data_IF_902821111813
#
_entry.id   IF_902821111813
#
_cell.length_a   1.000
_cell.length_b   1.000
_cell.length_c   1.000
_cell.angle_alpha   90.00
_cell.angle_beta   90.00
_cell.angle_gamma   90.00
#
_symmetry.space_group_name_H-M   'P 1'
#
loop_
_entity.id
_entity.type
_entity.pdbx_description
1 polymer ?
#
# COMPACT_ATOMS: atom_id res chain seq x y z
N UNK A 1 -41.51 30.29 -36.19
CA UNK A 1 -40.46 28.95 -36.25
C UNK A 1 -39.73 28.64 -35.36
N UNK A 2 -39.51 27.11 -34.85
CA UNK A 2 -39.37 26.75 -33.20
C UNK A 2 -37.81 26.68 -33.56
N UNK A 3 -37.40 27.02 -32.25
CA UNK A 3 -35.69 27.54 -32.09
C UNK A 3 -35.44 26.08 -31.00
N UNK A 4 -34.56 25.17 -31.16
CA UNK A 4 -34.01 24.70 -30.06
C UNK A 4 -32.97 25.58 -29.04
N UNK A 5 -33.61 25.39 -27.63
CA UNK A 5 -33.01 26.15 -26.57
C UNK A 5 -32.65 24.88 -25.56
N UNK A 6 -31.51 25.19 -24.92
CA UNK A 6 -30.66 24.40 -23.74
C UNK A 6 -32.24 24.41 -22.58
N UNK A 7 -32.11 23.45 -22.04
CA UNK A 7 -32.64 23.03 -20.61
C UNK A 7 -32.27 24.10 -19.40
N UNK A 8 -33.22 24.14 -18.01
CA UNK A 8 -32.63 24.83 -17.48
C UNK A 8 -31.40 24.42 -16.41
N UNK A 9 -30.41 24.93 -16.75
CA UNK A 9 -28.96 24.45 -15.63
C UNK A 9 -29.30 24.79 -14.22
N UNK A 10 -29.04 23.60 -13.28
CA UNK A 10 -29.73 22.77 -12.13
C UNK A 10 -28.00 23.19 -11.59
N UNK A 11 -26.57 23.13 -12.05
CA UNK A 11 -25.61 23.24 -11.74
C UNK A 11 -24.37 24.11 -12.64
N UNK A 12 -22.97 24.34 -12.22
CA UNK A 12 -22.21 24.71 -13.43
C UNK A 12 -21.00 24.08 -12.56
N UNK A 13 -19.86 23.41 -13.86
CA UNK A 13 -18.62 22.70 -13.56
C UNK A 13 -17.56 23.56 -14.19
N UNK A 14 -16.98 24.27 -14.04
CA UNK A 14 -15.73 25.20 -14.33
C UNK A 14 -14.17 24.15 -14.21
N UNK A 15 -13.54 23.63 -15.13
CA UNK A 15 -12.42 23.23 -15.17
C UNK A 15 -11.18 24.72 -15.16
N UNK A 16 -10.50 24.60 -13.91
CA UNK A 16 -9.42 25.32 -13.78
C UNK A 16 -9.76 26.78 -13.97
N UNK A 17 -10.68 27.55 -14.40
CA UNK A 17 -11.07 28.67 -14.91
C UNK A 17 -10.66 29.03 -16.14
N UNK A 18 -10.46 27.92 -17.24
CA UNK A 18 -10.75 27.73 -18.28
C UNK A 18 -11.87 28.27 -18.96
N UNK A 19 -12.92 27.66 -18.54
CA UNK A 19 -14.11 27.49 -18.92
C UNK A 19 -15.24 26.04 -18.45
N UNK A 20 -16.53 26.52 -18.70
CA UNK A 20 -17.52 25.60 -18.52
C UNK A 20 -17.26 23.69 -19.17
N UNK A 21 -17.31 23.04 -18.10
CA UNK A 21 -16.78 21.71 -18.69
C UNK A 21 -18.03 20.43 -18.09
N UNK A 22 -17.85 19.39 -18.72
CA UNK A 22 -19.19 19.08 -18.60
C UNK A 22 -18.27 17.74 -18.06
N UNK A 23 -19.01 17.43 -16.43
CA UNK A 23 -18.10 16.42 -15.47
C UNK A 23 -19.00 14.81 -14.77
N UNK A 24 -18.52 14.20 -14.45
CA UNK A 24 -19.63 13.15 -13.93
C UNK A 24 -18.76 12.42 -12.68
N UNK A 25 -19.60 12.09 -11.66
CA UNK A 25 -19.19 11.50 -10.73
C UNK A 25 -19.15 10.14 -10.33
N UNK A 26 -18.30 9.24 -10.04
CA UNK A 26 -18.33 7.40 -9.99
C UNK A 26 -18.89 7.60 -8.66
N UNK A 27 -20.00 6.53 -7.95
CA UNK A 27 -20.64 6.36 -7.26
C UNK A 27 -20.19 4.88 -6.89
N UNK A 28 -19.22 4.50 -5.79
CA UNK A 28 -19.00 3.10 -5.25
C UNK A 28 -20.50 2.24 -4.46
N UNK A 29 -20.41 1.26 -4.77
CA UNK A 29 -21.08 0.84 -3.77
C UNK A 29 -20.65 0.48 -2.68
N UNK A 30 -21.69 0.39 -1.22
CA UNK A 30 -21.05 0.23 0.17
C UNK A 30 -20.48 -1.17 0.02
N UNK A 31 -19.24 -1.73 0.79
CA UNK A 31 -19.00 -2.45 1.15
C UNK A 31 -18.42 -3.32 0.10
N UNK A 32 -18.05 -2.40 -1.06
CA UNK A 32 -17.22 -2.61 -2.34
C UNK A 32 -15.59 -2.07 -1.83
N UNK A 33 -14.45 -2.67 -2.36
CA UNK A 33 -12.86 -2.35 -2.45
C UNK A 33 -12.71 -1.19 -3.57
N UNK A 34 -12.47 0.24 -2.79
CA UNK A 34 -12.25 0.85 -3.83
C UNK A 34 -10.97 1.04 -5.09
N UNK A 35 -9.85 0.04 -4.34
CA UNK A 35 -9.17 -0.06 -5.60
C UNK A 35 -9.50 -0.54 -6.75
N UNK A 36 -10.24 -1.63 -6.46
CA UNK A 36 -10.93 -2.80 -7.07
C UNK A 36 -11.31 -2.10 -8.71
N UNK A 37 -12.46 -1.28 -7.67
CA UNK A 37 -13.46 -0.11 -8.42
C UNK A 37 -12.42 0.37 -9.29
N UNK A 38 -12.05 1.45 -8.83
CA UNK A 38 -11.16 2.54 -9.13
C UNK A 38 -10.26 1.99 -11.11
N UNK A 39 -9.74 0.73 -10.69
CA UNK A 39 -8.86 -0.13 -11.74
C UNK A 39 -9.82 -0.34 -12.64
N UNK A 40 -11.15 -1.00 -12.48
CA UNK A 40 -12.21 -1.47 -13.55
C UNK A 40 -12.52 -0.15 -14.06
N UNK A 41 -12.81 0.62 -13.57
CA UNK A 41 -13.18 2.09 -14.27
C UNK A 41 -11.98 3.02 -14.92
N UNK A 42 -10.72 3.06 -14.61
CA UNK A 42 -9.70 3.50 -15.76
C UNK A 42 -9.37 2.39 -16.77
N UNK A 43 -9.31 1.35 -16.90
CA UNK A 43 -9.69 0.10 -17.68
C UNK A 43 -10.76 0.66 -18.70
N UNK A 44 -12.05 0.68 -18.09
CA UNK A 44 -13.80 1.37 -18.95
C UNK A 44 -12.92 2.11 -19.75
N UNK A 45 -12.46 3.67 -19.52
CA UNK A 45 -12.61 5.23 -19.55
C UNK A 45 -11.64 5.04 -20.78
N UNK A 46 -10.25 4.06 -20.66
CA UNK A 46 -9.61 4.16 -21.39
C UNK A 46 -10.04 2.76 -22.76
N UNK A 47 -11.02 2.35 -22.82
CA UNK A 47 -11.75 1.71 -23.93
C UNK A 47 -12.57 2.63 -24.51
N UNK A 48 -13.47 3.31 -23.59
CA UNK A 48 -14.41 4.71 -23.67
C UNK A 48 -13.80 5.93 -24.73
N UNK A 49 -12.61 5.81 -24.59
CA UNK A 49 -11.46 7.37 -25.23
C UNK A 49 -11.44 6.60 -26.80
N UNK A 50 -11.30 5.59 -27.08
CA UNK A 50 -11.10 5.03 -28.58
C UNK A 50 -12.22 5.69 -29.51
N UNK A 51 -13.64 5.53 -28.50
CA UNK A 51 -14.65 6.19 -29.22
C UNK A 51 -14.99 7.60 -29.58
N UNK A 52 -14.07 8.43 -28.64
CA UNK A 52 -14.77 10.14 -28.66
C UNK A 52 -14.32 10.66 -30.07
N UNK A 53 -14.95 11.60 -30.21
CA UNK A 53 -14.74 12.37 -31.27
C UNK A 53 -13.31 13.22 -30.99
N UNK A 54 -12.84 13.44 -32.17
CA UNK A 54 -11.25 14.17 -32.27
C UNK A 54 -11.50 15.44 -31.32
N UNK A 55 -10.48 15.93 -30.41
CA UNK A 55 -10.63 16.92 -29.77
C UNK A 55 -11.30 16.65 -27.86
N UNK A 56 -12.17 15.56 -27.90
CA UNK A 56 -12.63 15.28 -26.59
C UNK A 56 -11.60 14.58 -25.83
N UNK A 57 -11.17 15.18 -24.64
CA UNK A 57 -10.55 14.34 -23.82
C UNK A 57 -10.98 14.13 -22.22
N UNK A 58 -10.67 13.00 -21.80
CA UNK A 58 -11.08 12.51 -20.15
C UNK A 58 -10.04 13.21 -19.17
N UNK A 59 -10.17 14.00 -18.47
CA UNK A 59 -9.19 14.69 -17.50
C UNK A 59 -9.95 14.04 -16.35
N UNK A 60 -9.41 13.53 -15.65
CA UNK A 60 -9.61 12.73 -13.84
C UNK A 60 -9.14 14.02 -13.16
N UNK A 61 -10.10 14.65 -12.45
CA UNK A 61 -9.90 15.54 -11.58
C UNK A 61 -9.58 15.19 -10.02
N UNK A 62 -9.66 13.74 -9.82
CA UNK A 62 -9.84 13.47 -8.58
C UNK A 62 -9.48 11.97 -8.20
N UNK A 63 -8.34 11.64 -8.08
CA UNK A 63 -8.37 9.96 -8.10
C UNK A 63 -7.63 9.61 -6.06
N UNK A 64 -8.52 9.17 -5.43
CA UNK A 64 -8.25 8.91 -4.29
C UNK A 64 -7.05 7.86 -3.47
N UNK A 65 -6.82 6.87 -5.01
CA UNK A 65 -6.03 5.79 -5.18
C UNK A 65 -4.32 6.06 -4.45
N UNK A 66 -4.01 7.28 -5.72
CA UNK A 66 -2.68 7.69 -4.93
C UNK A 66 -2.62 8.17 -3.54
N UNK A 67 -3.60 8.82 -2.77
CA UNK A 67 -3.15 9.19 -1.32
C UNK A 67 -2.89 7.44 -0.55
N UNK A 68 -3.95 6.95 -0.98
CA UNK A 68 -3.86 5.08 -0.33
C UNK A 68 -2.74 4.07 -0.70
N UNK A 69 -2.26 4.40 -1.62
CA UNK A 69 -1.56 3.96 -2.39
C UNK A 69 0.29 4.31 -1.46
N UNK A 70 0.56 5.79 -1.20
CA UNK A 70 1.20 6.42 -0.78
C UNK A 70 1.21 6.02 0.44
N UNK A 71 0.14 5.70 1.47
CA UNK A 71 0.19 5.64 2.59
C UNK A 71 0.82 4.31 2.97
N UNK A 72 0.17 2.92 2.35
CA UNK A 72 0.82 1.52 2.07
C UNK A 72 2.26 1.49 1.92
N UNK A 73 2.82 2.36 1.47
CA UNK A 73 4.14 2.03 0.72
C UNK A 73 4.67 3.05 1.70
N UNK A 74 4.42 3.79 2.45
CA UNK A 74 4.95 4.33 3.78
C UNK A 74 4.99 3.05 4.64
N UNK A 75 4.28 3.11 5.22
CA UNK A 75 3.86 1.57 6.05
C UNK A 75 4.84 0.50 5.60
N UNK A 76 4.86 -0.12 4.23
CA UNK A 76 5.87 -1.64 4.23
C UNK A 76 6.87 -0.52 4.69
N UNK A 77 7.22 0.49 3.75
CA UNK A 77 8.86 1.01 4.51
C UNK A 77 8.70 0.88 5.88
N UNK A 78 8.36 1.35 6.72
CA UNK A 78 8.74 1.45 7.86
C UNK A 78 8.45 0.35 8.64
N UNK A 79 7.83 -1.11 8.55
CA UNK A 79 7.85 -2.12 8.96
C UNK A 79 8.60 -3.01 8.35
N UNK A 80 9.81 -2.73 7.33
CA UNK A 80 11.03 -3.48 6.49
C UNK A 80 12.11 -2.96 7.62
N UNK A 81 12.21 -1.62 7.62
CA UNK A 81 13.41 -0.93 8.52
C UNK A 81 13.16 -1.22 9.78
N UNK A 82 12.06 -1.70 10.68
CA UNK A 82 11.88 -1.79 11.98
C UNK A 82 11.98 -3.29 11.61
N UNK A 83 11.95 -3.93 11.13
CA UNK A 83 12.26 -5.73 10.92
C UNK A 83 13.71 -6.06 10.90
N UNK A 84 14.31 -5.45 10.22
CA UNK A 84 16.11 -5.64 10.27
C UNK A 84 16.35 -5.01 11.09
N UNK A 85 16.23 -4.00 11.64
CA UNK A 85 16.75 -3.28 13.17
C UNK A 85 16.28 -4.55 14.40
N UNK A 86 15.38 -4.78 14.59
CA UNK A 86 14.94 -5.94 15.66
C UNK A 86 15.75 -7.33 15.22
N UNK A 87 15.89 -7.35 13.96
CA UNK A 87 16.73 -8.99 13.49
C UNK A 87 18.23 -8.87 13.51
N UNK A 88 18.56 -7.72 13.52
CA UNK A 88 20.09 -7.37 14.31
C UNK A 88 19.98 -7.30 15.29
N UNK A 89 19.43 -6.56 16.49
CA UNK A 89 19.49 -6.27 17.77
C UNK A 89 19.08 -8.16 18.40
N UNK A 90 18.43 -8.87 17.75
CA UNK A 90 18.51 -10.62 18.15
C UNK A 90 19.39 -11.26 17.87
N UNK A 91 20.32 -11.24 16.63
CA UNK A 91 21.78 -11.67 16.08
C UNK A 91 22.28 -11.32 16.93
N UNK A 92 22.58 -9.85 17.59
CA UNK A 92 23.73 -9.87 18.30
C UNK A 92 23.47 -10.00 19.73
N UNK A 93 22.18 -10.25 19.93
CA UNK A 93 22.07 -10.82 21.57
C UNK A 93 22.20 -12.27 21.34
N UNK A 94 21.56 -12.87 20.54
CA UNK A 94 22.07 -14.33 19.95
C UNK A 94 23.62 -14.85 20.43
N UNK A 95 24.27 -13.82 19.75
CA UNK A 95 25.51 -14.01 19.43
C UNK A 95 26.51 -14.65 20.80
N UNK A 96 25.75 -12.98 21.21
CA UNK A 96 26.75 -13.13 22.70
C UNK A 96 25.95 -13.92 24.17
N UNK A 97 24.98 -14.68 23.77
CA UNK A 97 24.53 -15.55 24.52
C UNK A 97 25.08 -16.84 24.22
N UNK A 98 24.92 -17.11 22.69
CA UNK A 98 25.66 -18.03 22.30
C UNK A 98 27.15 -18.68 22.62
N UNK A 99 28.40 -17.18 22.79
CA UNK A 99 29.52 -17.36 23.10
C UNK A 99 29.44 -17.81 24.72
N UNK A 100 28.88 -17.00 25.64
CA UNK A 100 28.17 -17.19 27.34
C UNK A 100 28.23 -19.03 27.17
N UNK A 101 27.30 -19.40 26.44
CA UNK A 101 26.47 -20.93 26.41
C UNK A 101 27.83 -21.88 26.03
N UNK A 102 28.73 -21.71 25.39
CA UNK A 102 29.60 -22.38 25.11
C UNK A 102 30.79 -21.86 26.17
N UNK A 103 31.11 -21.24 26.53
CA UNK A 103 32.09 -20.80 27.57
C UNK A 103 31.60 -21.20 29.01
N UNK A 104 30.43 -21.42 29.54
CA UNK A 104 30.00 -21.64 30.52
C UNK A 104 29.62 -23.72 30.59
N UNK A 105 29.62 -24.19 29.29
CA UNK A 105 29.98 -25.74 29.03
C UNK A 105 31.75 -25.80 29.42
N UNK A 106 32.43 -25.44 28.52
CA UNK A 106 33.61 -25.91 28.22
C UNK A 106 34.37 -25.15 30.23
N UNK A 107 33.72 -24.38 30.96
CA UNK A 107 34.35 -24.01 32.74
C UNK A 107 34.04 -25.16 33.14
N UNK A 108 32.60 -26.04 32.89
CA UNK A 108 31.84 -27.28 33.56
C UNK A 108 32.79 -28.30 34.24
N UNK A 109 33.44 -28.50 32.75
CA UNK A 109 34.55 -29.90 32.32
C UNK A 109 36.07 -29.58 33.42
N UNK A 110 35.83 -28.50 34.01
CA UNK A 110 36.78 -28.38 35.39
C UNK A 110 36.90 -28.86 36.35
N UNK A 111 35.54 -29.34 36.42
CA UNK A 111 34.73 -30.05 37.82
C UNK A 111 35.36 -31.39 38.24
N UNK A 112 35.97 -31.45 38.86
CA UNK A 112 36.32 -33.48 39.31
C UNK A 112 35.38 -33.99 38.84
N UNK A 113 34.11 -33.60 39.11
CA UNK A 113 33.10 -34.90 39.11
C UNK A 113 31.92 -34.61 37.62
N UNK A 114 32.57 -34.37 36.94
CA UNK A 114 31.62 -34.22 35.58
C UNK A 114 31.96 -35.76 35.06
N UNK A 115 32.63 -36.58 35.53
CA UNK A 115 32.76 -38.32 34.85
C UNK A 115 31.73 -38.72 35.24
N UNK A 116 30.86 -38.34 35.94
CA UNK A 116 29.26 -39.46 36.58
C UNK A 116 28.14 -39.52 35.28
N UNK A 117 27.85 -38.33 34.31
CA UNK A 117 26.77 -38.02 33.77
C UNK A 117 26.75 -37.98 32.50
N UNK A 118 27.19 -39.07 31.77
CA UNK A 118 26.81 -39.56 29.90
C UNK A 118 26.54 -41.07 29.87
N UNK A 119 25.54 -41.67 30.75
CA UNK A 119 25.09 -42.38 30.13
C UNK A 119 23.43 -42.35 30.90
N UNK A 120 22.43 -42.72 30.23
CA UNK A 120 21.25 -42.70 30.66
C UNK A 120 20.60 -41.31 30.43
N UNK A 121 19.85 -40.51 29.56
CA UNK A 121 18.67 -41.16 28.84
C UNK A 121 18.52 -40.49 27.61
#
# INVERSE_FOLDING_TARGET
TVQIGGDTRRGLLDMNGEGEVVGGIIVMRYGENASDVIERVKEKLAELEKGLPDGVKIETSYDRSDLIHNAINTLKDSLIEEAIVVSLIVMIFFISLAERYQNYNRNSCFDPYCIYSDETV
#
